data_IF_351037489582
#
_entry.id   IF_351037489582
#
_cell.length_a   1.000
_cell.length_b   1.000
_cell.length_c   1.000
_cell.angle_alpha   90.00
_cell.angle_beta   90.00
_cell.angle_gamma   90.00
#
_symmetry.space_group_name_H-M   'P 1'
#
loop_
_entity.id
_entity.type
_entity.pdbx_description
1 polymer ?
#
# COMPACT_ATOMS: atom_id res chain seq x y z
N UNK A 1 4.67 -2.11 -41.14
CA UNK A 1 3.80 -1.36 -40.67
C UNK A 1 4.67 -0.57 -39.01
N UNK A 2 5.00 0.48 -39.18
CA UNK A 2 5.66 1.25 -38.52
C UNK A 2 5.12 2.27 -37.16
N UNK A 3 4.69 1.47 -36.23
CA UNK A 3 3.88 2.30 -34.90
C UNK A 3 5.06 3.27 -34.46
N UNK A 4 4.63 4.50 -34.65
CA UNK A 4 5.51 5.47 -33.64
C UNK A 4 4.75 5.89 -32.78
N UNK A 5 5.70 5.78 -31.35
CA UNK A 5 4.95 5.78 -30.11
C UNK A 5 5.30 7.35 -29.98
N UNK A 6 5.07 8.51 -30.31
CA UNK A 6 5.50 9.68 -29.94
C UNK A 6 4.76 10.35 -28.53
N UNK A 7 5.58 10.37 -27.74
CA UNK A 7 4.95 10.65 -26.18
C UNK A 7 5.86 11.97 -26.16
N UNK A 8 6.09 12.87 -26.40
CA UNK A 8 6.68 14.54 -26.41
C UNK A 8 6.09 14.83 -24.99
N UNK A 9 6.01 13.98 -23.82
CA UNK A 9 5.55 14.76 -22.70
C UNK A 9 6.65 14.31 -21.78
N UNK A 10 7.34 15.97 -21.67
CA UNK A 10 8.34 16.14 -20.94
C UNK A 10 8.36 15.38 -19.49
N UNK A 11 9.38 15.01 -19.55
CA UNK A 11 9.81 13.97 -17.94
C UNK A 11 9.51 14.94 -17.27
N UNK A 12 8.66 14.26 -15.90
CA UNK A 12 8.50 15.17 -14.95
C UNK A 12 8.88 14.72 -13.72
N UNK A 13 10.22 15.56 -13.26
CA UNK A 13 11.29 15.11 -11.60
C UNK A 13 10.83 15.37 -10.74
N UNK A 14 10.01 14.43 -10.09
CA UNK A 14 10.08 14.50 -9.02
C UNK A 14 11.26 14.46 -7.94
N UNK A 15 12.18 15.87 -7.21
CA UNK A 15 13.10 15.62 -6.41
C UNK A 15 12.40 15.31 -4.89
N UNK A 16 12.55 14.26 -4.17
CA UNK A 16 12.25 14.60 -3.20
C UNK A 16 12.55 12.76 -2.09
N UNK A 17 13.31 13.34 -1.31
CA UNK A 17 13.48 11.73 -0.18
C UNK A 17 12.26 11.28 0.02
N UNK A 18 12.51 9.81 -0.16
CA UNK A 18 11.50 8.78 -0.08
C UNK A 18 11.96 7.79 0.39
N UNK A 19 11.18 6.79 1.04
CA UNK A 19 11.54 5.47 1.77
C UNK A 19 10.96 4.55 0.91
N UNK A 20 10.26 4.54 -0.07
CA UNK A 20 9.64 3.94 -1.18
C UNK A 20 8.59 4.72 -1.62
N UNK A 21 8.37 4.23 -3.42
CA UNK A 21 6.92 4.67 -4.04
C UNK A 21 6.72 3.07 -4.36
N UNK A 22 4.64 3.62 -4.74
CA UNK A 22 4.26 2.95 -5.81
C UNK A 22 2.98 3.39 -6.20
N UNK A 23 3.10 2.46 -7.34
CA UNK A 23 2.28 3.08 -8.76
C UNK A 23 0.99 2.57 -8.74
N UNK A 24 -0.11 3.04 -8.78
CA UNK A 24 -1.76 2.29 -9.59
C UNK A 24 -2.11 2.15 -10.62
N UNK A 25 -2.88 1.48 -11.00
CA UNK A 25 -3.06 0.89 -12.26
C UNK A 25 -3.76 2.33 -12.66
N UNK A 26 -4.56 3.30 -12.48
CA UNK A 26 -4.34 5.05 -12.96
C UNK A 26 -3.04 5.68 -13.03
N UNK A 27 -1.91 5.38 -12.93
CA UNK A 27 -0.62 6.01 -12.58
C UNK A 27 -0.88 6.90 -11.69
N UNK A 28 -1.49 7.18 -11.02
CA UNK A 28 -1.09 7.96 -9.30
C UNK A 28 0.03 7.18 -8.93
N UNK A 29 1.00 8.02 -8.96
CA UNK A 29 2.49 7.67 -7.88
C UNK A 29 2.18 7.89 -6.22
N UNK A 30 2.33 7.26 -5.29
CA UNK A 30 2.39 7.41 -4.12
C UNK A 30 4.19 7.66 -3.38
N UNK A 31 4.53 8.43 -2.83
CA UNK A 31 5.49 8.44 -1.94
C UNK A 31 5.06 7.91 -0.42
N UNK A 32 5.94 7.10 0.00
CA UNK A 32 6.54 6.68 1.42
C UNK A 32 7.19 7.71 2.04
N UNK A 33 6.66 8.01 3.27
CA UNK A 33 8.45 8.54 3.91
C UNK A 33 7.79 8.33 5.53
N UNK A 34 8.57 7.38 6.63
CA UNK A 34 7.78 6.96 7.84
C UNK A 34 6.75 6.88 7.90
N UNK A 35 5.87 7.39 9.01
CA UNK A 35 4.44 7.57 8.90
C UNK A 35 3.43 7.99 7.66
N UNK A 36 4.16 8.60 6.86
CA UNK A 36 3.35 9.53 6.06
C UNK A 36 3.79 9.17 4.78
N UNK A 37 2.23 9.24 3.51
CA UNK A 37 2.03 8.74 2.32
C UNK A 37 1.79 9.95 1.36
N UNK A 38 2.32 10.42 0.88
CA UNK A 38 1.89 11.67 -0.36
C UNK A 38 1.51 11.15 -1.99
N UNK A 39 0.27 11.24 -2.51
CA UNK A 39 -0.42 10.82 -3.37
C UNK A 39 0.08 12.38 -4.34
N UNK A 40 0.79 11.80 -5.63
CA UNK A 40 0.49 12.43 -7.05
C UNK A 40 0.14 11.91 -8.20
N UNK A 41 -0.76 12.43 -8.67
CA UNK A 41 -1.54 12.58 -9.61
C UNK A 41 -0.67 11.46 -10.98
N UNK A 42 -0.98 11.14 -11.80
CA UNK A 42 -0.61 10.71 -13.41
C UNK A 42 -0.32 11.97 -14.09
N UNK A 43 -0.54 12.92 -13.70
CA UNK A 43 0.22 14.22 -14.53
C UNK A 43 1.44 14.63 -13.66
N UNK A 44 1.49 14.37 -12.71
CA UNK A 44 2.79 14.71 -11.43
C UNK A 44 2.35 15.87 -10.54
N UNK A 45 1.04 16.17 -10.91
CA UNK A 45 0.56 17.10 -9.40
C UNK A 45 0.51 16.39 -8.03
N UNK A 46 0.67 17.29 -7.15
CA UNK A 46 0.57 16.91 -5.95
C UNK A 46 -1.01 17.04 -5.59
N UNK A 47 -1.67 15.65 -5.21
CA UNK A 47 -2.94 15.52 -5.06
C UNK A 47 -3.10 15.73 -3.78
N UNK A 48 -2.84 14.69 -2.60
CA UNK A 48 -3.21 15.10 -0.78
C UNK A 48 -1.90 13.85 -0.37
N UNK A 49 -1.94 14.24 0.65
CA UNK A 49 -1.15 13.63 1.91
C UNK A 49 -2.06 12.47 2.79
N UNK A 50 -1.87 12.01 3.28
CA UNK A 50 -1.55 10.87 5.06
C UNK A 50 -0.90 10.38 6.19
N UNK A 51 -1.13 11.02 6.76
CA UNK A 51 -0.31 10.49 8.09
C UNK A 51 -1.30 10.15 9.09
N UNK A 52 -0.48 9.33 9.64
CA UNK A 52 -1.37 8.43 10.93
C UNK A 52 -0.43 8.74 12.30
N UNK A 53 0.04 9.96 12.99
CA UNK A 53 1.02 9.45 14.11
C UNK A 53 0.29 8.37 14.98
N UNK A 54 -0.41 7.60 15.37
CA UNK A 54 -1.30 6.82 16.61
C UNK A 54 -0.70 5.35 15.52
N UNK A 55 -0.30 5.01 14.42
CA UNK A 55 -0.32 3.73 13.84
C UNK A 55 1.74 3.72 13.93
N UNK A 56 2.14 4.92 14.22
CA UNK A 56 3.89 4.89 13.47
C UNK A 56 4.11 4.68 11.91
N UNK A 57 5.12 4.06 11.72
CA UNK A 57 5.79 4.04 10.47
C UNK A 57 4.92 3.25 9.30
N UNK A 58 4.62 3.55 8.12
CA UNK A 58 3.88 2.66 7.42
C UNK A 58 5.00 1.72 6.49
N UNK A 59 5.13 0.62 6.81
CA UNK A 59 5.92 -0.65 6.20
C UNK A 59 5.76 -1.40 5.13
N UNK A 60 4.60 -1.26 4.91
CA UNK A 60 4.43 -1.64 3.43
C UNK A 60 2.83 -0.68 3.01
N UNK A 61 2.99 -0.77 1.48
CA UNK A 61 1.91 -0.31 0.90
C UNK A 61 1.47 -1.19 -0.13
N UNK A 62 0.36 -1.48 -0.87
CA UNK A 62 -0.26 -2.14 -1.69
C UNK A 62 -1.08 -1.22 -2.47
N UNK A 63 -1.19 -0.67 -3.70
CA UNK A 63 -1.82 0.04 -4.51
C UNK A 63 -2.58 -0.90 -5.59
N UNK A 64 -2.58 -2.01 -5.34
CA UNK A 64 -3.00 -3.05 -6.55
C UNK A 64 -4.17 -2.19 -6.91
N UNK A 65 -5.19 -2.25 -6.11
CA UNK A 65 -6.60 -1.58 -6.01
C UNK A 65 -6.65 0.06 -5.70
N UNK A 66 -6.74 0.85 -6.60
CA UNK A 66 -6.76 2.30 -6.93
C UNK A 66 -8.06 2.60 -6.03
N UNK A 67 -9.16 2.25 -5.42
CA UNK A 67 -10.11 2.47 -4.90
C UNK A 67 -9.69 2.14 -3.13
N UNK A 68 -9.20 0.70 -3.24
CA UNK A 68 -8.62 0.54 -1.85
C UNK A 68 -7.12 0.20 -1.59
N UNK A 69 -6.62 0.97 -1.35
CA UNK A 69 -5.21 1.03 -0.98
C UNK A 69 -4.93 0.48 0.53
N UNK A 70 -3.82 -0.66 0.50
CA UNK A 70 -4.01 -1.17 1.68
C UNK A 70 -2.45 -0.60 2.39
N UNK A 71 -2.22 0.19 3.69
CA UNK A 71 -1.31 0.11 4.56
C UNK A 71 -0.76 -0.58 5.52
N UNK A 72 0.32 -1.23 6.01
CA UNK A 72 0.54 -2.62 6.27
C UNK A 72 1.41 -1.53 7.66
N UNK A 73 1.31 -1.33 8.86
CA UNK A 73 1.58 -0.98 9.95
C UNK A 73 2.39 -2.02 10.98
N UNK A 74 3.74 -2.17 10.84
CA UNK A 74 4.73 -3.73 11.87
C UNK A 74 3.95 -2.99 12.86
N UNK A 75 5.20 -1.98 13.74
CA UNK A 75 4.89 -1.66 14.82
C UNK A 75 3.31 -2.50 15.57
N UNK A 76 2.42 -2.09 15.26
CA UNK A 76 0.82 -2.16 15.54
C UNK A 76 -0.43 -3.90 14.98
N UNK A 77 0.93 -4.06 14.12
CA UNK A 77 0.46 -5.51 13.38
C UNK A 77 -0.75 -5.39 12.85
N UNK A 78 -1.33 -4.03 12.06
CA UNK A 78 -2.31 -3.46 11.75
C UNK A 78 -2.63 -3.32 10.34
N UNK A 79 -3.46 -3.31 9.74
CA UNK A 79 -3.73 -3.12 8.41
C UNK A 79 -4.84 -2.10 8.47
N UNK A 80 -4.87 -0.64 7.44
CA UNK A 80 -5.49 -0.24 7.42
C UNK A 80 -6.06 0.42 5.93
N UNK A 81 -7.04 0.46 5.55
CA UNK A 81 -7.64 0.76 4.19
C UNK A 81 -7.96 2.46 4.29
N UNK A 82 -7.48 2.65 3.15
CA UNK A 82 -7.72 4.09 2.53
C UNK A 82 -8.14 4.11 0.82
N UNK A 83 -9.02 5.30 0.67
CA UNK A 83 -9.51 5.46 -0.17
C UNK A 83 -8.54 6.30 -1.46
N UNK A 84 -8.96 6.07 -2.73
CA UNK A 84 -8.73 7.16 -3.55
C UNK A 84 -7.95 7.94 -3.20
N UNK A 85 -9.10 8.92 -2.03
CA UNK A 85 -9.00 10.04 -1.57
C UNK A 85 -7.81 10.55 -0.47
N UNK A 86 -7.09 9.28 -0.19
CA UNK A 86 -6.95 9.49 1.07
C UNK A 86 -6.94 9.39 2.21
N UNK A 87 -8.50 9.24 1.99
CA UNK A 87 -8.99 8.96 3.47
C UNK A 87 -9.43 7.61 4.05
N UNK A 88 -9.06 7.39 5.15
CA UNK A 88 -9.04 6.37 5.52
C UNK A 88 -10.55 6.05 6.31
N UNK A 89 -10.78 4.39 5.84
CA UNK A 89 -11.54 3.78 5.90
C UNK A 89 -11.92 3.62 7.61
N UNK A 90 -13.20 4.07 8.43
CA UNK A 90 -13.09 3.11 10.02
C UNK A 90 -12.72 1.97 10.09
N UNK A 91 -12.63 1.04 9.33
CA UNK A 91 -12.47 -0.41 9.35
C UNK A 91 -10.87 -0.61 9.45
N UNK A 92 -9.99 -0.41 10.00
CA UNK A 92 -8.93 -0.89 10.49
C UNK A 92 -9.00 -2.59 11.31
N UNK A 93 -8.07 -3.15 10.33
CA UNK A 93 -8.01 -4.49 11.00
C UNK A 93 -6.86 -4.97 11.56
N UNK A 94 -6.94 -5.43 13.15
CA UNK A 94 -5.83 -6.40 13.79
C UNK A 94 -5.44 -7.15 13.51
N UNK A 95 -4.58 -7.98 13.06
CA UNK A 95 -4.02 -9.39 12.83
C UNK A 95 -4.40 -10.39 13.63
N UNK A 96 -5.22 -10.16 14.72
CA UNK A 96 -5.50 -10.98 15.92
C UNK A 96 -7.01 -10.98 16.42
N UNK A 97 -7.94 -10.48 15.93
CA UNK A 97 -8.91 -10.18 16.45
C UNK A 97 -10.53 -10.43 16.30
N UNK A 98 -10.52 -10.78 14.61
CA UNK A 98 -11.10 -10.84 14.05
C UNK A 98 -11.44 -10.26 12.23
N UNK A 99 -10.72 -11.65 11.80
CA UNK A 99 -10.19 -11.57 10.05
C UNK A 99 -10.82 -12.12 9.75
N UNK A 100 -12.03 -11.90 9.62
CA UNK A 100 -13.54 -12.17 8.79
C UNK A 100 -13.74 -10.99 8.11
N UNK A 101 -13.41 -10.75 6.39
CA UNK A 101 -14.14 -10.02 5.27
C UNK A 101 -13.71 -10.40 4.05
N UNK A 102 -12.74 -11.10 3.65
CA UNK A 102 -12.30 -11.40 2.18
C UNK A 102 -10.86 -12.31 1.78
N UNK A 103 -11.42 -13.18 1.34
CA UNK A 103 -10.29 -14.21 0.59
C UNK A 103 -8.86 -12.89 0.15
N UNK A 104 -9.40 -11.77 -0.10
CA UNK A 104 -8.09 -11.30 -1.04
C UNK A 104 -7.36 -10.33 0.23
N UNK A 105 -8.09 -10.35 1.57
CA UNK A 105 -7.03 -9.57 1.88
C UNK A 105 -6.06 -10.72 2.39
N UNK A 106 -6.28 -11.86 2.92
CA UNK A 106 -5.66 -12.94 2.94
C UNK A 106 -4.60 -13.60 2.26
N UNK A 107 -4.29 -13.16 0.51
CA UNK A 107 -3.66 -13.32 -0.40
C UNK A 107 -2.85 -12.22 -0.45
N UNK A 108 -3.36 -10.90 0.12
CA UNK A 108 -2.26 -9.65 0.02
C UNK A 108 -1.65 -9.63 1.21
N UNK A 109 -2.06 -10.17 2.31
CA UNK A 109 -0.93 -10.38 3.42
C UNK A 109 -0.25 -11.02 3.10
N UNK A 110 -0.30 -12.33 2.53
CA UNK A 110 0.50 -13.56 2.28
C UNK A 110 2.01 -12.85 1.45
N UNK A 111 1.20 -12.28 0.28
CA UNK A 111 2.32 -11.51 -0.26
C UNK A 111 3.28 -10.70 0.38
N UNK A 112 2.78 -10.17 1.35
CA UNK A 112 3.51 -8.76 2.29
C UNK A 112 4.47 -9.86 3.12
N UNK A 113 3.82 -10.91 3.64
CA UNK A 113 5.00 -11.15 4.61
C UNK A 113 5.46 -12.92 3.92
N UNK A 114 5.44 -13.22 2.99
CA UNK A 114 6.00 -13.83 1.89
C UNK A 114 7.60 -12.99 1.25
N UNK A 115 7.70 -11.75 1.17
CA UNK A 115 8.62 -10.86 1.22
C UNK A 115 9.45 -10.54 2.22
N UNK A 116 8.95 -10.53 3.77
CA UNK A 116 9.75 -10.82 5.00
C UNK A 116 10.18 -11.65 5.62
N UNK A 117 9.76 -13.00 5.53
CA UNK A 117 9.41 -13.93 6.37
C UNK A 117 9.77 -15.43 5.83
N UNK A 118 10.48 -15.99 6.42
CA UNK A 118 10.79 -17.42 6.04
C UNK A 118 9.31 -18.53 5.51
N UNK A 119 9.29 -18.76 4.49
CA UNK A 119 8.03 -19.76 4.11
C UNK A 119 7.58 -20.61 5.18
N UNK A 120 8.55 -21.24 5.70
CA UNK A 120 8.13 -22.23 7.47
C UNK A 120 7.63 -21.53 8.60
N UNK A 121 7.34 -20.03 8.78
CA UNK A 121 6.94 -19.76 9.15
C UNK A 121 5.79 -19.11 8.83
N UNK A 122 5.57 -18.96 7.87
CA UNK A 122 4.31 -18.54 7.29
C UNK A 122 3.36 -19.50 7.33
N UNK A 123 3.74 -20.88 7.21
CA UNK A 123 2.81 -22.03 6.84
C UNK A 123 2.10 -22.42 8.64
N UNK A 124 3.30 -22.06 9.38
CA UNK A 124 2.87 -22.18 10.99
C UNK A 124 1.68 -21.42 11.33
N UNK A 125 1.95 -19.79 10.84
CA UNK A 125 0.95 -18.74 11.15
C UNK A 125 -0.44 -18.96 10.53
N UNK A 126 -0.93 -19.62 9.23
CA UNK A 126 -1.29 -19.85 8.58
C UNK A 126 -2.14 -21.20 9.24
N UNK A 127 -2.16 -22.19 9.76
CA UNK A 127 -2.40 -23.29 10.34
C UNK A 127 -3.40 -22.61 12.09
N UNK A 128 -2.46 -21.66 12.60
CA UNK A 128 -2.98 -20.85 13.70
C UNK A 128 -4.05 -19.86 13.69
N UNK A 129 -4.15 -19.74 11.93
CA UNK A 129 -5.49 -18.83 12.24
C UNK A 129 -6.58 -18.92 11.47
N UNK A 130 -6.50 -20.28 11.42
CA UNK A 130 -7.83 -21.52 10.22
C UNK A 130 -8.32 -22.53 11.61
N UNK A 131 -8.48 -22.34 12.82
CA UNK A 131 -8.52 -22.84 13.84
C UNK A 131 -9.59 -21.45 14.58
#
# INVERSE_FOLDING_TARGET
MLCSFQNDTKPQIIKKAHDYFTVDNLGNVFFIKENEMVKHLANGNYFNRYSNLKLGNITSVDATNALRIMLFYKDYQQLVFVDNQLTQKKRSCFIGKNWDTNKQNLLAFRQIMEFGYSTRLIMNWYDLMSN
#
